data_IF_024908157608
#
_entry.id   IF_024908157608
#
_cell.length_a   1.000
_cell.length_b   1.000
_cell.length_c   1.000
_cell.angle_alpha   90.00
_cell.angle_beta   90.00
_cell.angle_gamma   90.00
#
_symmetry.space_group_name_H-M   'P 1'
#
loop_
_entity.id
_entity.type
_entity.pdbx_description
1 polymer ?
#
# COMPACT_ATOMS: atom_id res chain seq x y z
N UNK A 1 0.47 0.06 5.99
CA UNK A 1 -0.41 1.01 5.53
C UNK A 1 0.22 1.27 4.21
N UNK A 2 2.28 1.67 4.13
CA UNK A 2 2.44 1.31 3.22
C UNK A 2 2.93 0.43 2.76
N UNK A 3 3.41 -0.28 3.15
CA UNK A 3 3.21 -1.71 3.01
C UNK A 3 2.53 -2.54 2.26
N UNK A 4 1.53 -2.46 2.85
CA UNK A 4 0.51 -2.77 2.21
C UNK A 4 -0.17 -2.36 1.13
N UNK A 5 -0.02 -0.86 0.56
CA UNK A 5 0.04 -0.87 -0.72
C UNK A 5 0.56 -0.87 -1.63
N UNK A 6 2.05 -0.88 -1.14
CA UNK A 6 3.47 -1.75 -1.95
C UNK A 6 2.88 -3.18 -1.98
N UNK A 7 2.41 -3.71 -1.84
CA UNK A 7 2.44 -5.04 -1.58
C UNK A 7 1.15 -5.18 -3.09
N UNK A 8 -0.02 -4.72 -2.48
CA UNK A 8 -1.25 -4.33 -3.79
C UNK A 8 -0.67 -3.76 -5.07
N UNK A 9 0.50 -3.05 -5.21
CA UNK A 9 0.93 -2.49 -6.93
C UNK A 9 1.94 -3.46 -7.17
N UNK A 10 3.01 -4.31 -6.37
CA UNK A 10 3.69 -5.25 -6.59
C UNK A 10 2.76 -6.22 -6.79
N UNK A 11 1.88 -7.28 -6.47
CA UNK A 11 1.01 -7.92 -6.86
C UNK A 11 0.26 -7.78 -8.02
N UNK A 12 -0.05 -6.55 -8.51
CA UNK A 12 -0.66 -6.13 -9.95
C UNK A 12 0.69 -5.87 -10.48
N UNK A 13 1.66 -5.57 -10.64
CA UNK A 13 3.22 -5.81 -11.60
C UNK A 13 3.75 -7.17 -11.58
N UNK A 14 3.48 -7.65 -11.09
CA UNK A 14 3.58 -9.71 -11.11
C UNK A 14 2.67 -10.29 -11.93
N UNK A 15 1.46 -9.68 -12.52
CA UNK A 15 0.42 -10.29 -13.21
C UNK A 15 0.54 -9.45 -14.42
N UNK A 16 1.04 -8.12 -14.71
CA UNK A 16 1.11 -7.34 -16.05
C UNK A 16 2.14 -7.12 -16.61
N UNK A 17 3.09 -6.90 -15.60
CA UNK A 17 4.28 -6.77 -16.06
C UNK A 17 4.88 -7.41 -17.23
N UNK A 18 5.31 -7.16 -18.29
CA UNK A 18 5.70 -7.68 -19.47
C UNK A 18 6.89 -8.77 -19.62
N UNK A 19 7.41 -8.43 -18.86
CA UNK A 19 8.63 -9.69 -18.74
C UNK A 19 8.56 -10.84 -17.51
N UNK A 20 8.65 -11.93 -17.93
CA UNK A 20 7.93 -12.88 -17.52
C UNK A 20 8.94 -12.84 -15.80
N UNK A 21 10.44 -12.22 -15.97
CA UNK A 21 11.47 -12.63 -14.43
C UNK A 21 11.29 -11.73 -13.58
N UNK A 22 10.59 -10.79 -14.16
CA UNK A 22 10.08 -9.76 -12.88
C UNK A 22 9.13 -10.06 -12.82
N UNK A 23 8.07 -10.75 -13.69
CA UNK A 23 6.30 -10.84 -12.84
C UNK A 23 7.32 -12.19 -11.61
N UNK A 24 8.27 -12.87 -11.63
CA UNK A 24 8.30 -14.16 -10.99
C UNK A 24 9.10 -13.35 -9.40
N UNK A 25 10.27 -12.39 -9.77
CA UNK A 25 10.76 -11.71 -8.68
C UNK A 25 9.57 -10.77 -8.08
N UNK A 26 8.96 -10.04 -8.71
CA UNK A 26 7.78 -9.12 -7.70
C UNK A 26 6.82 -10.26 -6.81
N UNK A 27 6.47 -11.38 -7.48
CA UNK A 27 5.76 -12.35 -6.85
C UNK A 27 6.29 -12.73 -5.19
N UNK A 28 7.63 -12.71 -5.20
CA UNK A 28 8.88 -13.01 -4.24
C UNK A 28 8.29 -11.68 -3.12
N UNK A 29 8.47 -9.99 -3.58
CA UNK A 29 8.47 -9.03 -3.79
C UNK A 29 6.80 -8.79 -2.64
N UNK A 30 6.39 -9.28 -3.04
CA UNK A 30 4.63 -8.83 -3.07
C UNK A 30 4.41 -9.50 -1.92
N UNK A 31 4.72 -10.93 -1.51
CA UNK A 31 4.88 -11.67 -0.27
C UNK A 31 5.57 -11.26 0.72
N UNK A 32 6.59 -10.89 0.68
CA UNK A 32 7.53 -9.98 1.79
C UNK A 32 7.03 -8.75 2.13
N UNK A 33 5.87 -8.01 1.45
CA UNK A 33 5.49 -6.49 1.74
C UNK A 33 4.02 -6.91 2.10
N UNK A 34 3.54 -8.18 1.91
CA UNK A 34 2.53 -8.46 2.95
C UNK A 34 2.70 -9.27 4.31
N UNK A 35 3.82 -9.93 4.47
CA UNK A 35 4.12 -9.93 5.81
C UNK A 35 4.54 -8.88 6.44
N UNK A 36 5.34 -7.51 6.07
CA UNK A 36 5.57 -6.19 6.65
C UNK A 36 4.33 -5.67 6.95
N UNK A 37 3.55 -5.58 6.18
CA UNK A 37 2.35 -4.99 6.27
C UNK A 37 1.31 -5.74 7.36
N UNK A 38 1.43 -6.94 7.37
CA UNK A 38 0.85 -7.71 8.73
C UNK A 38 1.43 -7.05 10.04
N UNK A 39 2.58 -7.51 9.56
CA UNK A 39 3.39 -7.25 11.14
C UNK A 39 3.31 -5.67 11.60
N UNK A 40 3.51 -4.64 10.72
CA UNK A 40 2.75 -3.22 11.00
C UNK A 40 1.61 -2.85 11.58
N UNK A 41 0.72 -3.78 11.23
CA UNK A 41 -0.60 -3.72 11.84
C UNK A 41 -0.39 -4.40 13.49
N UNK A 42 0.23 -5.43 13.40
CA UNK A 42 0.31 -6.06 15.20
C UNK A 42 0.82 -4.76 15.98
N UNK A 43 2.32 -4.64 15.30
CA UNK A 43 2.92 -3.36 15.98
C UNK A 43 1.68 -1.92 16.53
N UNK A 44 0.99 -1.84 15.30
CA UNK A 44 -0.05 -0.35 15.46
C UNK A 44 -0.86 -0.52 16.71
N UNK A 45 -1.29 -1.99 16.66
CA UNK A 45 -2.65 -2.37 17.91
C UNK A 45 -1.72 -2.70 19.12
N UNK A 46 -0.24 -3.11 18.92
CA UNK A 46 -0.02 -3.25 20.18
C UNK A 46 0.41 -1.66 21.01
N UNK A 47 0.69 -0.98 20.06
CA UNK A 47 0.92 0.49 20.65
C UNK A 47 -0.26 1.31 20.94
N UNK A 48 -1.33 0.92 20.36
CA UNK A 48 -2.74 1.75 20.52
C UNK A 48 -2.97 1.24 22.39
N UNK A 49 -2.53 0.17 23.06
CA UNK A 49 -2.37 0.09 24.27
C UNK A 49 -2.14 0.78 24.99
N UNK A 50 -0.95 1.59 24.58
CA UNK A 50 0.11 2.14 25.12
C UNK A 50 0.50 3.44 25.22
N UNK A 51 -0.55 4.18 24.74
CA UNK A 51 -0.37 5.73 23.97
C UNK A 51 -1.42 6.10 24.81
N UNK A 52 -1.56 7.59 25.20
CA UNK A 52 -2.45 8.79 25.50
C UNK A 52 -3.37 8.94 24.27
N UNK A 53 -4.51 9.27 24.79
CA UNK A 53 -5.56 9.42 23.54
C UNK A 53 -4.96 10.71 22.84
N UNK A 54 -3.69 11.46 23.60
CA UNK A 54 -3.34 12.88 22.50
C UNK A 54 -2.46 12.32 21.51
N UNK A 55 -1.47 11.42 21.50
CA UNK A 55 -0.95 10.65 21.05
C UNK A 55 -1.28 9.47 19.80
N UNK A 56 -2.94 8.91 20.37
CA UNK A 56 -3.43 8.03 19.61
C UNK A 56 -4.27 8.90 18.36
N UNK A 57 -4.68 10.29 18.77
CA UNK A 57 -5.09 11.12 17.85
C UNK A 57 -4.02 11.56 16.81
N UNK A 58 -2.91 11.85 17.23
CA UNK A 58 -1.79 12.09 16.76
C UNK A 58 -1.31 11.38 15.56
N UNK A 59 -1.12 10.18 15.74
CA UNK A 59 -0.84 8.61 14.82
C UNK A 59 -2.47 8.82 13.97
N UNK A 60 -3.50 8.65 13.96
CA UNK A 60 -4.67 8.95 13.46
C UNK A 60 -4.83 10.04 12.26
N UNK A 61 -4.37 11.39 12.87
CA UNK A 61 -3.85 12.57 12.27
C UNK A 61 -2.95 12.31 10.99
N UNK A 62 -1.81 11.31 10.89
CA UNK A 62 -0.16 11.03 10.32
C UNK A 62 -0.42 9.65 9.35
N UNK A 63 -1.13 8.76 9.90
CA UNK A 63 -2.35 7.69 8.83
C UNK A 63 -3.30 8.69 7.88
N UNK A 64 -3.87 9.38 8.17
CA UNK A 64 -4.59 10.11 7.20
C UNK A 64 -3.79 11.19 6.39
N UNK A 65 -2.93 11.76 6.59
CA UNK A 65 -1.77 12.28 6.09
C UNK A 65 -0.89 11.20 4.90
N UNK A 66 -0.75 10.15 5.31
CA UNK A 66 -0.14 9.09 4.79
C UNK A 66 -0.96 8.93 3.68
N UNK A 67 -2.34 8.44 3.66
CA UNK A 67 -3.27 8.19 2.97
C UNK A 67 -3.49 9.36 1.42
N UNK A 68 -3.65 10.30 2.12
CA UNK A 68 -3.75 11.66 1.18
C UNK A 68 -2.65 11.66 0.46
N UNK A 69 -1.04 11.16 0.80
CA UNK A 69 -0.02 11.43 0.17
C UNK A 69 -0.30 10.05 -1.09
N UNK A 70 -0.79 8.73 -0.62
CA UNK A 70 -0.37 7.99 -1.91
C UNK A 70 -1.72 8.42 -2.74
N UNK A 71 -2.89 8.60 -2.49
CA UNK A 71 -4.29 9.47 -3.14
C UNK A 71 -3.42 10.20 -4.16
N UNK A 72 -2.83 11.25 -3.65
CA UNK A 72 -1.95 12.11 -4.82
C UNK A 72 -1.01 11.17 -6.01
N UNK A 73 0.08 10.63 -4.99
CA UNK A 73 1.04 9.40 -6.50
C UNK A 73 -0.02 8.75 -6.98
N UNK A 74 -0.93 8.78 -6.55
CA UNK A 74 -1.82 7.57 -7.71
C UNK A 74 -2.20 7.93 -9.19
N UNK A 75 -2.46 8.97 -9.06
CA UNK A 75 -3.05 9.68 -9.94
C UNK A 75 -1.37 10.60 -11.01
N UNK A 76 -0.79 10.09 -11.15
CA UNK A 76 0.67 10.41 -11.52
C UNK A 76 0.53 9.55 -13.08
N UNK A 77 0.66 9.77 -13.98
CA UNK A 77 0.89 9.64 -15.64
C UNK A 77 2.08 8.43 -15.75
N UNK A 78 1.70 7.23 -16.08
CA UNK A 78 3.01 5.86 -15.90
C UNK A 78 3.85 6.51 -17.25
N UNK A 79 5.16 6.25 -17.47
CA UNK A 79 5.73 6.58 -18.32
C UNK A 79 5.81 5.37 -18.53
N UNK A 80 6.47 5.34 -19.99
CA UNK A 80 6.53 3.74 -20.60
C UNK A 80 7.04 2.15 -20.01
N UNK A 81 8.26 2.58 -19.00
CA UNK A 81 9.53 2.04 -18.41
C UNK A 81 8.17 1.87 -17.40
N UNK A 82 7.35 2.30 -16.84
CA UNK A 82 6.41 1.75 -15.42
C UNK A 82 5.76 1.40 -16.63
N UNK A 83 4.90 1.71 -17.51
CA UNK A 83 3.85 0.37 -17.90
C UNK A 83 4.30 -0.58 -18.32
N UNK A 84 5.53 -0.87 -18.61
CA UNK A 84 6.52 -2.32 -19.38
C UNK A 84 6.85 -3.29 -17.61
N UNK A 85 7.13 -2.35 -16.63
CA UNK A 85 7.14 -2.85 -15.69
C UNK A 85 5.61 -3.11 -15.25
N UNK A 86 4.31 -3.41 -15.36
CA UNK A 86 3.54 -3.69 -15.37
C UNK A 86 2.72 -2.21 -14.18
N UNK A 87 2.98 -0.98 -14.33
CA UNK A 87 2.52 -0.06 -13.16
C UNK A 87 1.21 -0.33 -12.94
N UNK A 88 0.40 -0.07 -12.64
CA UNK A 88 -1.01 0.67 -12.26
C UNK A 88 -1.54 1.90 -13.27
N UNK A 89 -2.21 1.47 -14.03
CA UNK A 89 -2.76 3.21 -14.85
C UNK A 89 -3.76 3.23 -13.53
N UNK A 90 -3.41 5.06 -13.77
CA UNK A 90 -3.78 6.09 -12.48
C UNK A 90 -5.04 5.83 -11.81
N UNK A 91 -6.22 5.39 -12.53
CA UNK A 91 -7.56 4.83 -12.22
C UNK A 91 -7.68 3.88 -11.27
N UNK A 92 -6.56 2.61 -11.84
CA UNK A 92 -6.23 1.34 -11.18
C UNK A 92 -5.86 1.66 -9.84
N UNK A 93 -4.41 2.48 -9.99
CA UNK A 93 -3.89 2.97 -8.78
C UNK A 93 -4.96 3.73 -7.54
N UNK A 94 -5.75 4.32 -8.15
CA UNK A 94 -6.43 5.44 -6.94
C UNK A 94 -7.51 4.51 -6.37
N UNK A 95 -8.29 3.18 -7.02
CA UNK A 95 -9.40 1.87 -6.57
C UNK A 95 -8.50 1.57 -5.88
N UNK A 96 -7.12 1.26 -5.86
CA UNK A 96 -6.41 0.07 -4.91
C UNK A 96 -6.09 0.89 -3.67
N UNK A 97 -5.75 2.14 -3.52
CA UNK A 97 -5.72 3.29 -2.37
C UNK A 97 -7.12 3.82 -1.70
N UNK A 98 -8.19 3.31 -2.15
CA UNK A 98 -9.41 3.28 -1.94
C UNK A 98 -10.09 1.91 -1.23
N UNK A 99 -9.44 0.64 -2.02
CA UNK A 99 -9.88 -0.46 -1.25
C UNK A 99 -8.73 -0.68 0.08
N UNK A 100 -7.41 0.42 0.21
CA UNK A 100 -7.08 -0.11 1.35
C UNK A 100 -7.37 0.72 2.52
N UNK A 101 -7.99 2.00 1.95
CA UNK A 101 -8.48 2.45 2.89
C UNK A 101 -9.65 2.08 3.87
N UNK A 102 -10.67 1.52 3.26
CA UNK A 102 -11.92 0.91 3.63
C UNK A 102 -11.14 -0.31 4.29
N UNK A 103 -9.98 -1.09 3.98
CA UNK A 103 -9.56 -2.26 5.03
C UNK A 103 -9.29 -1.15 5.87
N UNK A 104 -8.26 -0.35 6.14
CA UNK A 104 -8.44 -0.04 7.69
C UNK A 104 -9.16 1.25 8.26
N UNK A 105 -10.39 1.38 7.34
CA UNK A 105 -11.12 2.22 8.44
C UNK A 105 -12.53 1.14 8.76
N UNK A 106 -12.18 0.21 9.14
CA UNK A 106 -13.24 -0.38 9.09
C UNK A 106 -12.78 -0.88 11.17
N UNK A 107 -13.66 -0.83 12.05
CA UNK A 107 -13.17 -0.78 13.48
C UNK A 107 -12.87 -2.52 13.76
N UNK A 108 -11.71 -3.13 14.10
CA UNK A 108 -11.75 -4.47 14.39
C UNK A 108 -12.39 -4.39 15.67
#
# INVERSE_FOLDING_TARGET
MNEAYAALITLHQARFADDAELRRDLRSIADDELRHAEWSCDLDAWLQGRLTDAEQRAVAAEKERALAKLERSAVAKATEAMRRAGMPEPQVAAHLVAGLRNLFATPS
#
